data_IF_111139771420
#
_entry.id   IF_111139771420
#
_cell.length_a   1.000
_cell.length_b   1.000
_cell.length_c   1.000
_cell.angle_alpha   90.00
_cell.angle_beta   90.00
_cell.angle_gamma   90.00
#
_symmetry.space_group_name_H-M   'P 1'
#
loop_
_entity.id
_entity.type
_entity.pdbx_description
1 polymer ?
#
# COMPACT_ATOMS: atom_id res chain seq x y z
N UNK A 1 9.40 26.91 -1.18
CA UNK A 1 8.42 25.77 -1.23
C UNK A 1 6.91 25.84 -1.66
N UNK A 2 6.15 25.21 -2.75
CA UNK A 2 4.74 25.32 -2.20
C UNK A 2 4.60 23.90 -1.96
N UNK A 3 4.03 23.78 -0.83
CA UNK A 3 3.62 22.14 -0.28
C UNK A 3 2.45 21.86 -1.35
N UNK A 4 2.60 20.69 -1.49
CA UNK A 4 1.11 20.21 -2.24
C UNK A 4 0.14 19.67 -0.97
N UNK A 5 -1.32 20.14 -1.77
CA UNK A 5 -2.56 20.49 -0.90
C UNK A 5 -2.73 18.83 -0.32
N UNK A 6 -2.53 18.05 -1.47
CA UNK A 6 -2.88 16.87 -1.62
C UNK A 6 -1.85 15.64 -0.57
N UNK A 7 -0.96 15.99 -0.55
CA UNK A 7 0.35 15.51 0.72
C UNK A 7 -0.31 15.78 2.28
N UNK A 8 -0.69 17.18 2.38
CA UNK A 8 -0.96 17.46 3.47
C UNK A 8 -2.70 16.19 4.11
N UNK A 9 -3.39 16.50 3.19
CA UNK A 9 -4.61 15.89 3.28
C UNK A 9 -4.85 14.29 3.14
N UNK A 10 -3.87 13.80 2.58
CA UNK A 10 -3.68 12.54 2.59
C UNK A 10 -3.16 12.02 3.58
N UNK A 11 -2.19 12.75 4.23
CA UNK A 11 -1.54 12.12 5.27
C UNK A 11 -2.20 12.55 6.46
N UNK A 12 -3.62 13.24 6.54
CA UNK A 12 -4.09 13.44 7.51
C UNK A 12 -5.12 12.36 7.59
N UNK A 13 -5.54 12.03 6.48
CA UNK A 13 -6.28 11.01 5.97
C UNK A 13 -6.23 9.27 6.60
N UNK A 14 -4.62 9.17 6.59
CA UNK A 14 -4.11 8.11 6.59
C UNK A 14 -4.37 6.87 7.63
N UNK A 15 -4.24 7.63 8.41
CA UNK A 15 -4.67 7.09 9.92
C UNK A 15 -6.05 5.98 10.11
N UNK A 16 -7.14 7.14 9.69
CA UNK A 16 -8.13 6.50 9.86
C UNK A 16 -8.38 5.03 8.62
N UNK A 17 -7.50 5.37 7.04
CA UNK A 17 -7.63 4.10 6.19
C UNK A 17 -7.23 3.53 6.63
N UNK A 18 -5.35 3.55 7.55
CA UNK A 18 -4.74 2.13 7.99
C UNK A 18 -5.67 1.64 9.09
N UNK A 19 -6.52 1.77 9.92
CA UNK A 19 -7.13 1.50 10.93
C UNK A 19 -8.25 0.68 10.32
N UNK A 20 -8.60 1.31 9.47
CA UNK A 20 -10.48 0.11 8.61
C UNK A 20 -9.70 -0.98 7.72
N UNK A 21 -8.21 -0.83 7.27
CA UNK A 21 -7.66 -2.08 6.13
C UNK A 21 -7.39 -3.15 7.38
N UNK A 22 -6.53 -2.47 8.75
CA UNK A 22 -5.82 -3.54 9.93
C UNK A 22 -7.09 -4.38 10.39
N UNK A 23 -8.40 -3.44 10.02
CA UNK A 23 -10.06 -3.92 10.80
C UNK A 23 -10.15 -5.08 9.79
N UNK A 24 -9.56 -5.04 8.67
CA UNK A 24 -10.39 -6.22 7.58
C UNK A 24 -8.82 -7.13 7.43
N UNK A 25 -8.05 -6.99 8.24
CA UNK A 25 -6.80 -8.44 8.41
C UNK A 25 -5.93 -8.11 7.44
N UNK A 26 -5.71 -6.96 6.58
CA UNK A 26 -4.64 -6.19 5.66
C UNK A 26 -3.42 -5.90 6.70
N UNK A 27 -2.58 -6.01 6.23
CA UNK A 27 -1.48 -5.59 7.02
C UNK A 27 -0.80 -4.07 6.12
N UNK A 28 -0.93 -2.77 6.76
CA UNK A 28 -0.12 -1.60 5.97
C UNK A 28 0.95 -0.94 6.42
N UNK A 29 1.91 -0.98 5.32
CA UNK A 29 3.21 -0.17 5.23
C UNK A 29 2.71 0.93 4.57
N UNK A 30 3.14 2.45 5.52
CA UNK A 30 3.22 3.70 5.00
C UNK A 30 4.32 4.14 4.39
N UNK A 31 5.22 4.32 2.88
CA UNK A 31 6.30 4.77 2.55
C UNK A 31 6.27 6.00 2.22
N UNK A 32 7.44 6.99 2.31
CA UNK A 32 7.35 8.35 1.74
C UNK A 32 8.25 8.10 0.34
N UNK A 33 7.44 8.92 -0.36
CA UNK A 33 8.26 9.17 -1.89
C UNK A 33 9.51 9.53 -1.50
N UNK A 34 10.89 8.78 -2.40
CA UNK A 34 11.74 9.30 -2.24
C UNK A 34 12.08 10.61 -3.67
N UNK A 35 11.22 10.54 -4.07
CA UNK A 35 11.18 11.79 -5.13
C UNK A 35 10.37 13.10 -4.46
N UNK A 36 9.97 13.57 -3.28
CA UNK A 36 9.54 14.57 -2.96
C UNK A 36 10.89 14.64 -1.75
N UNK A 37 10.99 16.25 -1.76
CA UNK A 37 12.51 16.60 -1.22
C UNK A 37 12.12 16.53 0.55
N UNK A 38 13.59 16.34 1.29
CA UNK A 38 13.00 15.68 2.74
C UNK A 38 12.14 16.90 3.21
N UNK A 39 12.95 18.06 2.79
CA UNK A 39 12.08 19.42 3.68
C UNK A 39 10.59 19.64 3.10
N UNK A 40 10.05 18.90 2.09
CA UNK A 40 8.35 19.13 1.94
C UNK A 40 8.25 17.37 2.71
N UNK A 41 8.49 16.96 2.77
CA UNK A 41 8.18 16.14 3.91
C UNK A 41 7.89 16.87 5.57
N UNK A 42 9.35 17.87 5.74
CA UNK A 42 8.93 17.93 7.13
C UNK A 42 8.10 18.78 7.17
N UNK A 43 7.44 19.47 6.40
CA UNK A 43 6.71 20.40 6.38
C UNK A 43 5.43 19.70 6.12
N UNK A 44 5.03 18.91 5.31
CA UNK A 44 3.59 18.48 5.46
C UNK A 44 3.44 17.44 6.71
N UNK A 45 4.49 16.80 7.55
CA UNK A 45 3.93 16.21 8.12
C UNK A 45 3.78 17.21 9.61
N UNK A 46 4.35 18.43 10.05
CA UNK A 46 3.75 19.66 10.50
C UNK A 46 2.46 19.99 10.34
N UNK A 47 2.16 20.24 8.83
CA UNK A 47 1.19 20.96 8.59
C UNK A 47 -0.01 19.99 9.02
N UNK A 48 0.08 18.67 8.22
CA UNK A 48 -0.86 17.51 8.86
C UNK A 48 -1.41 16.81 10.25
N UNK A 49 -0.73 17.58 10.74
CA UNK A 49 -1.21 17.58 12.44
C UNK A 49 -0.97 15.71 13.06
N UNK A 50 -0.21 15.31 12.34
CA UNK A 50 -0.12 13.92 12.61
C UNK A 50 0.89 13.35 13.99
N UNK A 51 0.05 12.80 14.68
CA UNK A 51 0.49 11.99 15.92
C UNK A 51 1.87 11.28 15.58
N UNK A 52 3.03 11.40 16.82
CA UNK A 52 4.10 10.85 16.84
C UNK A 52 4.38 9.71 16.79
N UNK A 53 3.36 8.46 16.95
CA UNK A 53 3.09 7.11 16.67
C UNK A 53 3.13 7.26 15.21
N UNK A 54 1.95 7.57 14.30
CA UNK A 54 1.74 7.51 13.60
C UNK A 54 2.85 8.04 12.50
N UNK A 55 3.57 9.19 12.90
CA UNK A 55 4.86 9.61 11.98
C UNK A 55 5.82 8.71 11.94
N UNK A 56 5.87 7.04 13.40
CA UNK A 56 6.95 6.60 13.22
C UNK A 56 6.70 5.56 12.04
N UNK A 57 5.26 5.21 11.78
CA UNK A 57 4.80 4.33 10.97
C UNK A 57 5.02 4.63 9.58
N UNK A 58 5.66 5.75 9.01
CA UNK A 58 5.65 6.52 7.72
C UNK A 58 7.41 6.20 7.77
N UNK A 59 7.78 5.01 6.60
CA UNK A 59 9.38 4.94 6.44
C UNK A 59 9.84 5.15 5.37
N UNK A 60 10.83 5.62 5.39
CA UNK A 60 11.78 5.78 3.89
C UNK A 60 11.78 4.64 3.00
N UNK A 61 12.12 4.39 1.66
CA UNK A 61 12.13 3.53 0.84
C UNK A 61 13.43 3.47 0.93
N UNK A 62 13.92 2.33 0.56
CA UNK A 62 15.15 1.24 1.17
C UNK A 62 15.56 1.93 -0.69
N UNK A 63 16.45 2.52 -1.26
CA UNK A 63 17.28 3.06 -2.24
C UNK A 63 17.29 1.80 -3.29
N UNK A 64 17.39 1.00 -2.95
CA UNK A 64 17.35 -0.69 -4.16
C UNK A 64 15.54 -0.89 -4.56
N UNK A 65 15.12 -0.14 -3.85
CA UNK A 65 13.59 -0.31 -4.34
C UNK A 65 12.73 1.02 -4.80
N UNK A 66 13.34 1.81 -5.34
CA UNK A 66 13.20 3.45 -5.69
C UNK A 66 12.55 3.26 -7.26
N UNK A 67 12.93 2.15 -7.89
CA UNK A 67 12.53 1.93 -8.93
C UNK A 67 11.20 1.50 -9.43
N UNK A 68 10.38 1.06 -8.06
CA UNK A 68 9.20 0.71 -8.05
C UNK A 68 8.24 1.74 -8.05
N UNK A 69 8.14 3.02 -7.85
CA UNK A 69 7.72 4.14 -7.63
C UNK A 69 7.95 4.91 -9.23
N UNK A 70 8.67 4.50 -10.00
CA UNK A 70 9.10 4.86 -11.33
C UNK A 70 7.27 5.01 -11.77
N UNK A 71 6.87 3.81 -11.69
CA UNK A 71 5.81 3.22 -12.09
C UNK A 71 4.13 3.77 -11.55
N UNK A 72 4.43 4.56 -10.29
CA UNK A 72 3.41 4.98 -9.34
C UNK A 72 2.93 6.59 -9.31
N UNK A 73 2.23 6.80 -9.65
CA UNK A 73 2.02 8.66 -9.88
C UNK A 73 1.41 9.66 -9.52
N UNK A 74 1.02 8.99 -7.99
CA UNK A 74 0.28 9.56 -7.09
C UNK A 74 -0.12 9.44 -5.83
N UNK A 75 1.31 10.60 -5.23
CA UNK A 75 1.22 10.94 -3.40
C UNK A 75 0.17 11.16 -2.55
N UNK A 76 -0.06 10.60 -1.05
CA UNK A 76 1.34 9.50 -0.79
C UNK A 76 0.25 8.04 -1.31
N UNK A 77 0.85 6.90 -0.78
CA UNK A 77 0.40 5.68 -0.94
C UNK A 77 0.45 5.19 -0.01
N UNK A 78 -0.08 3.87 0.17
CA UNK A 78 -0.31 2.83 1.20
C UNK A 78 -0.04 1.68 0.62
N UNK A 79 0.69 0.83 1.28
CA UNK A 79 1.43 -0.43 0.47
C UNK A 79 0.65 -1.61 1.81
N UNK A 80 -0.79 -2.25 0.83
CA UNK A 80 -1.64 -3.07 1.49
C UNK A 80 -0.84 -4.47 1.47
N UNK A 81 -0.44 -5.43 2.24
CA UNK A 81 -0.26 -6.39 1.78
C UNK A 81 -1.54 -7.78 2.70
N UNK A 82 -1.68 -8.76 1.63
CA UNK A 82 -2.32 -10.02 1.82
C UNK A 82 -1.58 -11.12 1.14
N UNK A 83 -0.67 -12.07 3.21
CA UNK A 83 0.28 -13.14 2.70
C UNK A 83 1.51 -12.38 1.88
N UNK A 84 1.70 -13.20 0.99
CA UNK A 84 2.80 -12.83 -0.14
C UNK A 84 2.98 -11.59 -1.31
N UNK A 85 1.17 -11.23 -0.80
CA UNK A 85 0.87 -10.34 -2.27
C UNK A 85 0.83 -8.87 -1.73
N UNK A 86 1.38 -8.00 -2.57
CA UNK A 86 2.08 -6.34 -2.35
C UNK A 86 0.49 -6.07 -3.35
N UNK A 87 0.43 -5.04 -2.30
CA UNK A 87 -0.81 -3.60 -3.51
C UNK A 87 -0.40 -2.46 -3.20
N UNK A 88 -0.44 -1.77 -4.28
CA UNK A 88 -0.24 -0.21 -4.04
C UNK A 88 -1.25 0.28 -3.90
N UNK A 89 -1.90 0.89 -3.29
CA UNK A 89 -3.12 1.82 -3.02
C UNK A 89 -2.88 3.39 -3.10
N UNK A 90 -3.67 4.39 -3.75
CA UNK A 90 -3.18 5.86 -3.95
C UNK A 90 -4.19 6.33 -2.69
N UNK A 91 -3.57 6.84 -1.74
CA UNK A 91 -4.20 7.35 -0.30
C UNK A 91 -4.95 8.84 -1.31
N UNK A 92 -6.68 8.41 -1.82
CA UNK A 92 -7.27 9.41 -2.61
C UNK A 92 -7.97 10.00 -1.27
N UNK A 93 -7.59 10.70 -0.60
CA UNK A 93 -7.96 11.57 0.47
C UNK A 93 -9.96 11.61 0.73
N UNK A 94 -10.40 11.16 0.14
CA UNK A 94 -11.75 11.41 0.51
C UNK A 94 -12.98 9.90 0.01
N UNK A 95 -12.18 8.94 0.71
CA UNK A 95 -12.66 7.71 0.66
C UNK A 95 -13.72 7.57 1.70
N UNK A 96 -14.83 6.73 1.71
CA UNK A 96 -15.96 6.37 3.27
C UNK A 96 -15.39 5.39 3.90
N UNK A 97 -15.08 4.94 4.75
CA UNK A 97 -14.52 3.93 5.16
C UNK A 97 -15.75 2.95 4.73
N UNK A 98 -17.04 3.00 4.33
CA UNK A 98 -17.84 1.61 3.62
C UNK A 98 -17.24 1.25 2.22
N UNK A 99 -17.07 2.17 1.42
CA UNK A 99 -16.28 2.62 0.32
C UNK A 99 -14.76 1.68 0.10
N UNK A 100 -14.35 1.92 1.07
CA UNK A 100 -12.89 1.57 1.28
C UNK A 100 -12.76 -0.27 1.66
N UNK A 101 -13.90 -0.47 3.17
CA UNK A 101 -14.03 -2.12 3.00
C UNK A 101 -14.62 -2.76 2.22
N UNK A 102 -15.54 -2.04 1.65
CA UNK A 102 -15.64 -3.26 0.22
C UNK A 102 -14.77 -3.19 -0.85
N UNK A 103 -13.83 -2.02 -0.73
CA UNK A 103 -12.49 -2.21 -1.90
C UNK A 103 -11.62 -3.32 -1.71
N UNK A 104 -11.29 -3.25 -0.12
CA UNK A 104 -10.49 -3.86 0.49
C UNK A 104 -11.14 -5.45 0.30
N UNK A 105 -12.22 -6.23 0.32
CA UNK A 105 -12.66 -7.14 0.64
C UNK A 105 -13.00 -7.95 -1.36
N UNK A 106 -13.48 -6.65 -2.11
CA UNK A 106 -13.25 -7.25 -3.12
C UNK A 106 -12.09 -7.48 -3.78
N UNK A 107 -10.69 -6.96 -3.30
CA UNK A 107 -9.22 -7.24 -3.55
C UNK A 107 -9.52 -8.45 -2.64
N UNK A 108 -9.96 -8.58 -1.86
CA UNK A 108 -9.21 -9.96 -0.90
C UNK A 108 -9.74 -11.26 -1.86
N UNK A 109 -10.89 -11.17 -2.23
CA UNK A 109 -11.56 -11.73 -3.04
C UNK A 109 -10.48 -12.08 -4.32
N UNK A 110 -10.31 -11.32 -4.80
CA UNK A 110 -9.58 -11.60 -6.15
C UNK A 110 -8.17 -12.30 -6.04
N UNK A 111 -6.97 -12.12 -5.13
CA UNK A 111 -6.19 -12.59 -4.23
C UNK A 111 -6.48 -14.10 -3.94
N UNK A 112 -7.31 -14.44 -3.24
CA UNK A 112 -7.54 -15.75 -2.97
C UNK A 112 -7.88 -16.22 -3.79
N UNK A 113 -8.72 -15.96 -5.35
CA UNK A 113 -9.06 -16.61 -6.29
C UNK A 113 -7.78 -16.39 -6.82
N UNK A 114 -6.92 -15.65 -7.39
CA UNK A 114 -5.33 -16.07 -7.96
C UNK A 114 -4.74 -17.60 -7.28
N UNK A 115 -4.46 -17.31 -5.98
CA UNK A 115 -4.05 -18.35 -5.47
C UNK A 115 -4.47 -19.61 -5.64
N UNK A 116 -5.80 -19.62 -5.61
CA UNK A 116 -6.78 -20.73 -5.59
C UNK A 116 -6.38 -21.71 -7.29
N UNK A 117 -6.02 -20.24 -8.11
CA UNK A 117 -5.74 -21.22 -9.59
C UNK A 117 -4.45 -21.31 -9.22
N UNK A 118 -3.44 -20.50 -8.62
CA UNK A 118 -1.97 -20.88 -9.19
C UNK A 118 -1.48 -22.17 -7.98
N UNK A 119 -2.34 -22.55 -7.31
CA UNK A 119 -1.84 -23.82 -6.16
C UNK A 119 -2.43 -25.16 -6.94
N UNK A 120 -3.30 -25.03 -8.60
CA UNK A 120 -3.38 -26.07 -8.94
C UNK A 120 -1.99 -27.27 -9.61
N UNK A 121 -2.00 -28.50 -9.42
CA UNK A 121 -0.77 -29.12 -9.66
C UNK A 121 -0.87 -29.37 -11.07
N UNK A 122 0.29 -28.83 -12.16
CA UNK A 122 0.53 -28.94 -13.70
C UNK A 122 0.74 -29.95 -13.78
N UNK A 123 0.01 -30.91 -14.82
CA UNK A 123 -0.25 -32.10 -15.49
C UNK A 123 1.37 -32.83 -15.25
N UNK A 124 0.86 -33.98 -14.83
CA UNK A 124 2.27 -35.00 -14.37
C UNK A 124 2.68 -35.28 -15.98
N UNK A 125 4.10 -35.05 -15.53
CA UNK A 125 4.79 -35.27 -16.43
C UNK A 125 5.17 -37.06 -16.23
N UNK A 126 4.05 -37.79 -17.59
CA UNK A 126 4.75 -39.37 -17.12
C UNK A 126 6.13 -39.20 -17.62
N UNK A 127 6.76 -40.07 -16.63
CA UNK A 127 8.26 -40.82 -16.53
C UNK A 127 7.85 -42.28 -17.10
N UNK A 128 8.50 -41.78 -18.52
CA UNK A 128 8.62 -43.63 -19.39
C UNK A 128 9.72 -44.00 -18.45
N UNK A 129 8.98 -45.16 -17.79
CA UNK A 129 10.22 -46.41 -17.53
C UNK A 129 11.46 -46.46 -18.77
N UNK A 130 12.91 -46.98 -18.40
CA UNK A 130 13.82 -47.34 -19.38
C UNK A 130 13.63 -48.89 -19.46
N UNK A 131 13.88 -49.61 -20.52
CA UNK A 131 13.69 -50.87 -20.65
C UNK A 131 15.47 -51.76 -20.39
#
# INVERSE_FOLDING_TARGET
>A
MLLSPRMVYSLHEWPRMRAVAEESHFQVLALKDPRVPASEWDDALVASGLDGTDRQRLHDLPAECHSLWSRVDHLPYSLVFLDFSMHTWPILGVMPDTAWRDSLEFRRRALLHETSKSARPGPRLNREEPR
#
